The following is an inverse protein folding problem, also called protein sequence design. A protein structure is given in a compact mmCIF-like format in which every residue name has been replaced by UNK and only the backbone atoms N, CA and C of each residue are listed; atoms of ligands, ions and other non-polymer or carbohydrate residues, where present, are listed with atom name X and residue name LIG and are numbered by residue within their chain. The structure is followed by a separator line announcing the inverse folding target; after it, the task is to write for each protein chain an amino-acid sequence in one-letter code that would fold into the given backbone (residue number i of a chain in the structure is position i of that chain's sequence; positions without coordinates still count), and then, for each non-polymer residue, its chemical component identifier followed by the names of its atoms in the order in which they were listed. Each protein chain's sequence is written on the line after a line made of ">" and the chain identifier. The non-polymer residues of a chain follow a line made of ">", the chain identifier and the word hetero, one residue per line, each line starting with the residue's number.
data_IF_661280720308
#
_entry.id   IF_661280720308
#
_cell.length_a   1.000
_cell.length_b   1.000
_cell.length_c   1.000
_cell.angle_alpha   90.00
_cell.angle_beta   90.00
_cell.angle_gamma   90.00
#
_symmetry.space_group_name_H-M   'P 1'
#
loop_
_entity.id
_entity.type
_entity.pdbx_description
1 polymer ?
#
# COMPACT_ATOMS: atom_id res chain seq x y z
N UNK A 1 -12.74 -15.68 3.66
CA UNK A 1 -12.48 -15.22 5.26
C UNK A 1 -12.31 -13.91 5.62
N UNK A 2 -12.34 -13.62 6.60
CA UNK A 2 -11.44 -12.08 6.70
C UNK A 2 -10.30 -12.33 7.92
N UNK A 3 -9.03 -11.66 7.75
CA UNK A 3 -8.39 -11.47 8.52
C UNK A 3 -8.44 -10.47 9.34
N UNK A 4 -8.71 -11.35 10.74
CA UNK A 4 -8.91 -10.12 11.99
C UNK A 4 -7.70 -10.07 12.47
N UNK A 5 -7.17 -8.61 12.53
CA UNK A 5 -5.86 -8.65 13.02
C UNK A 5 -5.58 -6.76 12.98
N UNK A 6 -4.46 -6.34 13.70
CA UNK A 6 -3.92 -5.22 13.58
C UNK A 6 -3.19 -5.12 12.49
N UNK A 7 -3.58 -4.30 11.14
CA UNK A 7 -3.30 -3.95 10.00
C UNK A 7 -1.72 -2.96 10.25
N UNK A 8 -1.99 -2.40 11.00
CA UNK A 8 -0.70 -1.07 11.96
C UNK A 8 0.80 -1.69 12.37
N UNK A 9 -0.04 -2.78 12.68
CA UNK A 9 1.29 -3.93 13.65
C UNK A 9 1.88 -4.40 12.83
N UNK A 10 1.23 -4.96 11.97
CA UNK A 10 1.90 -6.33 10.74
C UNK A 10 2.41 -5.31 9.40
N UNK A 11 1.44 -3.91 9.17
CA UNK A 11 2.83 -2.97 8.22
C UNK A 11 3.84 -2.60 8.78
N UNK A 12 4.19 -2.10 10.16
CA UNK A 12 5.42 -1.79 10.51
C UNK A 12 6.51 -2.85 11.51
N UNK A 13 5.95 -3.93 11.50
CA UNK A 13 6.73 -5.56 10.91
C UNK A 13 7.49 -5.25 9.97
N UNK A 14 6.80 -5.60 8.86
CA UNK A 14 7.46 -6.01 7.89
C UNK A 14 8.37 -4.30 7.10
N UNK A 15 7.78 -3.62 7.37
CA UNK A 15 8.43 -2.12 6.86
C UNK A 15 9.68 -2.34 7.36
N UNK A 16 9.79 -2.40 8.77
CA UNK A 16 11.21 -2.00 9.46
C UNK A 16 12.38 -3.73 8.83
N UNK A 17 11.79 -4.37 8.88
CA UNK A 17 12.68 -5.87 8.09
C UNK A 17 13.11 -5.38 6.78
N UNK A 18 12.25 -5.13 6.04
CA UNK A 18 12.30 -4.95 4.55
C UNK A 18 13.54 -4.04 4.36
N UNK A 19 12.90 -2.58 5.22
CA UNK A 19 14.13 -1.45 4.95
C UNK A 19 15.27 -1.58 5.80
N UNK A 20 15.75 -2.91 6.30
CA UNK A 20 17.02 -3.13 7.04
C UNK A 20 17.25 -4.24 5.55
N UNK A 21 16.31 -5.27 5.06
CA UNK A 21 16.64 -5.84 3.97
C UNK A 21 16.86 -5.16 2.95
N UNK A 22 16.97 -4.38 2.37
CA UNK A 22 17.53 -3.19 1.57
C UNK A 22 18.72 -2.58 1.68
N UNK A 23 19.02 -2.15 2.93
CA UNK A 23 19.88 -0.83 3.56
C UNK A 23 21.02 -1.76 3.61
N UNK A 24 21.12 -3.00 4.09
CA UNK A 24 22.04 -3.72 4.30
C UNK A 24 22.46 -4.83 3.22
N UNK A 25 21.99 -4.71 2.10
CA UNK A 25 22.22 -5.44 0.73
C UNK A 25 23.25 -4.78 -0.03
N UNK A 26 23.75 -5.87 -0.75
CA UNK A 26 24.76 -5.24 -1.35
C UNK A 26 23.89 -4.88 -2.95
N UNK A 27 25.16 -4.32 -3.85
CA UNK A 27 24.78 -3.94 -5.06
C UNK A 27 24.71 -4.71 -5.85
N UNK A 28 23.20 -5.24 -6.33
CA UNK A 28 22.58 -6.39 -7.35
C UNK A 28 22.22 -7.44 -6.49
N UNK A 29 22.21 -7.20 -5.14
CA UNK A 29 21.42 -7.90 -4.19
C UNK A 29 19.86 -8.62 -4.36
N UNK A 30 19.63 -9.48 -3.72
CA UNK A 30 17.97 -9.90 -3.99
C UNK A 30 17.38 -9.63 -2.50
N UNK A 31 16.32 -9.55 -2.32
CA UNK A 31 15.17 -8.84 -1.41
C UNK A 31 13.81 -10.20 -2.02
N UNK A 32 13.57 -11.45 -1.33
CA UNK A 32 12.74 -11.61 -1.05
C UNK A 32 11.65 -12.01 -0.10
N UNK A 33 10.07 -11.69 0.05
CA UNK A 33 9.12 -11.66 0.87
C UNK A 33 8.04 -13.17 0.36
N UNK A 34 8.04 -14.21 1.20
CA UNK A 34 6.89 -15.34 0.82
C UNK A 34 6.46 -15.27 2.26
N UNK A 35 5.35 -15.46 1.85
CA UNK A 35 3.97 -15.66 2.61
C UNK A 35 3.68 -17.05 2.58
N UNK A 36 3.10 -17.97 3.87
CA UNK A 36 2.62 -18.91 4.05
C UNK A 36 1.70 -19.48 5.09
N UNK A 37 0.45 -19.81 4.78
CA UNK A 37 -0.56 -20.17 5.66
C UNK A 37 0.12 -21.40 6.47
N UNK A 38 -0.01 -22.03 7.61
CA UNK A 38 0.72 -22.93 8.45
C UNK A 38 -0.21 -23.51 8.57
N UNK A 39 -1.45 -23.39 8.53
CA UNK A 39 -2.88 -24.31 9.28
C UNK A 39 -3.63 -23.27 10.31
N UNK A 40 -4.80 -23.99 10.32
CA UNK A 40 -6.17 -22.76 11.15
C UNK A 40 -6.50 -23.33 11.95
N UNK A 41 -6.64 -23.87 13.25
CA UNK A 41 -7.31 -24.08 14.72
C UNK A 41 -8.21 -23.36 15.35
N UNK A 42 -9.53 -23.56 15.31
CA UNK A 42 -10.18 -22.51 16.63
C UNK A 42 -10.68 -21.35 15.33
N UNK A 43 -10.70 -21.41 14.53
CA UNK A 43 -10.92 -19.76 14.11
C UNK A 43 -9.73 -19.45 13.73
N UNK A 44 -8.52 -19.32 14.05
CA UNK A 44 -7.26 -18.93 13.86
C UNK A 44 -6.15 -19.14 12.86
N UNK A 45 -5.80 -18.64 12.13
CA UNK A 45 -4.69 -19.40 11.02
C UNK A 45 -3.52 -19.17 11.69
N UNK A 46 -2.44 -19.17 11.37
CA UNK A 46 -0.92 -19.46 11.63
C UNK A 46 -0.70 -18.79 9.81
N UNK A 47 0.04 -17.35 9.61
CA UNK A 47 0.66 -17.34 9.10
C UNK A 47 2.42 -17.08 9.30
N UNK A 48 2.91 -17.71 8.05
CA UNK A 48 4.61 -17.23 8.01
C UNK A 48 4.73 -16.29 7.65
N UNK A 49 5.64 -15.35 7.93
CA UNK A 49 6.33 -14.69 7.01
C UNK A 49 8.00 -15.03 6.48
N UNK A 50 8.33 -15.08 5.42
CA UNK A 50 9.64 -15.19 5.49
C UNK A 50 10.44 -13.89 4.61
N UNK A 51 11.37 -13.65 4.93
CA UNK A 51 11.86 -12.35 4.30
C UNK A 51 13.38 -12.58 4.69
N UNK A 52 13.78 -12.91 2.98
CA UNK A 52 15.65 -13.44 2.74
C UNK A 52 16.07 -12.18 2.11
N UNK A 53 17.48 -11.70 2.55
CA UNK A 53 18.18 -10.90 1.75
C UNK A 53 19.74 -11.99 1.43
N UNK A 54 20.12 -10.87 0.31
CA UNK A 54 21.37 -11.85 0.13
C UNK A 54 22.54 -10.73 0.08
N UNK A 55 22.45 -9.94 1.41
CA UNK A 55 23.20 -9.32 1.93
C UNK A 55 24.49 -9.49 2.95
N UNK A 56 25.12 -8.63 3.38
CA UNK A 56 25.95 -8.58 4.58
C UNK A 56 26.08 -9.54 5.35
N UNK A 57 24.98 -10.07 5.77
CA UNK A 57 24.76 -10.76 7.09
C UNK A 57 25.07 -10.35 8.64
N UNK A 58 24.89 -11.17 9.33
CA UNK A 58 25.32 -10.80 10.36
C UNK A 58 26.09 -11.91 11.17
N UNK A 59 26.74 -11.60 12.23
CA UNK A 59 27.79 -12.49 13.48
C UNK A 59 27.24 -12.33 14.33
N UNK A 60 27.49 -13.98 14.70
CA UNK A 60 26.84 -14.73 15.96
C UNK A 60 26.47 -13.95 16.71
N UNK A 61 27.81 -13.10 17.51
CA UNK A 61 27.51 -12.57 18.88
C UNK A 61 26.33 -11.12 18.60
N UNK A 62 26.50 -10.22 17.39
CA UNK A 62 25.25 -9.79 16.95
C UNK A 62 24.04 -10.13 16.83
N UNK A 63 24.00 -11.54 15.97
CA UNK A 63 22.36 -11.72 16.05
C UNK A 63 21.60 -12.03 17.77
N UNK A 64 22.54 -12.63 18.51
CA UNK A 64 22.13 -12.68 20.10
C UNK A 64 21.15 -11.76 20.49
N UNK A 65 21.77 -10.70 20.24
CA UNK A 65 21.54 -8.99 20.41
C UNK A 65 20.37 -8.48 19.77
N UNK A 66 20.34 -8.74 18.55
CA UNK A 66 19.37 -7.83 17.19
C UNK A 66 18.03 -7.48 17.72
N UNK A 67 17.36 -8.11 18.65
CA UNK A 67 16.35 -7.39 18.99
C UNK A 67 16.40 -6.77 20.53
N UNK A 68 17.17 -6.65 20.96
CA UNK A 68 17.62 -5.32 21.90
C UNK A 68 17.63 -4.22 21.49
N UNK A 69 17.23 -3.09 22.31
CA UNK A 69 17.37 -1.70 22.34
C UNK A 69 18.56 -0.82 21.72
N UNK A 70 18.94 -0.22 20.68
CA UNK A 70 19.69 0.51 20.68
C UNK A 70 20.79 -0.30 20.53
N UNK A 71 20.82 -1.65 19.78
CA UNK A 71 21.85 -2.65 19.25
C UNK A 71 22.21 -2.27 17.48
N UNK A 72 23.58 -2.12 17.37
CA UNK A 72 24.17 -1.88 16.40
C UNK A 72 25.63 -2.97 16.29
N UNK A 73 25.72 -3.58 15.04
CA UNK A 73 26.89 -3.55 14.56
C UNK A 73 27.85 -2.91 14.47
N UNK A 74 28.56 -2.72 15.26
CA UNK A 74 30.22 -2.03 15.47
C UNK A 74 30.97 -2.26 13.83
N UNK A 75 30.60 -2.09 12.92
CA UNK A 75 31.63 -2.46 11.28
C UNK A 75 31.80 -1.06 11.14
N UNK A 76 33.38 -0.76 11.32
CA UNK A 76 33.99 0.35 11.38
C UNK A 76 33.82 0.96 9.80
N UNK A 77 33.87 2.27 10.02
CA UNK A 77 33.87 3.71 9.04
C UNK A 77 33.40 3.59 7.97
N UNK A 78 32.80 2.79 7.50
CA UNK A 78 32.38 3.10 5.79
C UNK A 78 30.52 2.48 5.66
N UNK A 79 30.04 2.94 6.46
CA UNK A 79 28.11 2.79 6.59
C UNK A 79 27.72 3.85 7.11
N UNK A 80 27.59 5.02 5.90
CA UNK A 80 26.66 6.15 6.62
C UNK A 80 25.22 6.09 6.75
N UNK A 81 25.43 4.95 7.63
CA UNK A 81 23.18 4.89 7.71
C UNK A 81 23.07 5.02 9.04
N UNK A 82 22.73 6.54 9.85
CA UNK A 82 22.64 6.42 10.80
C UNK A 82 21.58 5.81 11.28
N UNK A 83 21.17 4.78 11.80
CA UNK A 83 20.26 4.28 12.25
C UNK A 83 19.73 3.98 14.04
N UNK A 84 19.06 4.48 14.48
CA UNK A 84 19.26 4.71 16.55
C UNK A 84 18.79 3.33 16.57
N UNK A 85 18.73 1.58 16.07
CA UNK A 85 18.67 0.83 16.44
C UNK A 85 17.68 0.56 17.18
N UNK A 86 16.66 0.79 16.89
CA UNK A 86 15.27 0.61 17.61
C UNK A 86 14.24 -0.49 16.51
N UNK A 87 14.84 -0.34 15.36
CA UNK A 87 13.61 -0.91 14.69
C UNK A 87 13.26 -2.15 14.74
N UNK A 88 14.59 -3.18 15.33
CA UNK A 88 14.37 -4.85 15.59
C UNK A 88 13.51 -4.62 16.93
N UNK A 89 14.13 -4.02 17.88
CA UNK A 89 13.24 -4.23 19.26
C UNK A 89 11.62 -3.97 18.78
N UNK A 90 11.37 -3.01 18.53
CA UNK A 90 10.07 -2.42 18.19
C UNK A 90 9.83 -3.73 16.83
N UNK A 91 9.95 -4.59 16.44
CA UNK A 91 9.23 -5.67 15.59
C UNK A 91 9.00 -6.62 16.80
N UNK A 92 10.32 -7.08 17.49
CA UNK A 92 9.96 -7.87 18.38
C UNK A 92 8.68 -7.63 19.32
N UNK A 93 8.95 -6.83 19.90
CA UNK A 93 7.95 -5.93 20.77
C UNK A 93 6.30 -6.31 20.03
N UNK A 94 6.41 -5.71 18.84
CA UNK A 94 4.76 -5.75 18.39
C UNK A 94 4.58 -7.54 17.83
N UNK A 95 5.64 -8.43 17.31
CA UNK A 95 5.20 -9.90 17.20
C UNK A 95 4.97 -10.27 18.13
N UNK A 96 5.65 -10.18 19.86
CA UNK A 96 5.03 -10.65 20.89
C UNK A 96 3.52 -10.25 21.41
N UNK A 97 3.34 -8.61 20.67
CA UNK A 97 1.76 -8.02 21.39
C UNK A 97 0.90 -8.63 20.37
N UNK A 98 1.22 -9.55 18.99
CA UNK A 98 0.66 -10.33 18.36
C UNK A 98 0.51 -11.59 19.16
N UNK A 99 1.41 -12.11 20.10
CA UNK A 99 0.90 -13.44 20.17
C UNK A 99 1.77 -14.72 19.12
N UNK A 100 2.77 -13.81 18.43
CA UNK A 100 3.57 -14.68 17.54
C UNK A 100 4.86 -15.27 17.97
N UNK A 101 5.56 -15.50 16.97
CA UNK A 101 7.70 -16.03 17.34
C UNK A 101 8.22 -15.16 15.96
N UNK A 102 9.13 -14.62 16.29
CA UNK A 102 10.45 -14.22 15.31
C UNK A 102 11.62 -15.39 15.64
N UNK A 103 12.15 -15.36 14.51
CA UNK A 103 13.43 -16.11 14.17
C UNK A 103 14.56 -15.18 13.36
N UNK A 104 15.35 -14.95 13.42
CA UNK A 104 16.69 -14.22 12.28
C UNK A 104 17.34 -15.82 12.20
N UNK A 105 17.82 -16.31 10.91
CA UNK A 105 18.85 -16.65 10.72
C UNK A 105 20.01 -16.04 9.74
N UNK A 106 21.38 -16.05 10.11
CA UNK A 106 22.16 -15.16 9.19
C UNK A 106 23.71 -15.62 9.46
N UNK A 107 24.14 -15.44 8.15
CA UNK A 107 25.62 -15.64 8.17
C UNK A 107 26.66 -14.36 7.10
N UNK A 108 27.51 -14.00 8.10
CA UNK A 108 28.33 -13.21 7.69
C UNK A 108 28.98 -13.41 6.42
N UNK A 109 28.38 -12.64 5.40
CA UNK A 109 28.92 -12.82 3.63
C UNK A 109 27.70 -13.17 2.80
N UNK A 110 26.49 -14.10 3.64
CA UNK A 110 25.67 -14.73 2.99
C UNK A 110 24.36 -14.20 2.97
N UNK A 111 23.83 -13.32 3.82
CA UNK A 111 22.54 -12.61 3.91
C UNK A 111 22.13 -12.91 4.93
N UNK A 112 20.59 -12.90 5.37
CA UNK A 112 20.01 -13.26 6.17
C UNK A 112 18.13 -13.19 5.73
N UNK A 113 18.13 -14.30 7.07
CA UNK A 113 16.68 -14.83 6.57
C UNK A 113 15.41 -14.45 8.00
N UNK A 114 15.06 -13.95 8.11
CA UNK A 114 13.83 -13.21 9.13
C UNK A 114 12.37 -14.08 8.96
N UNK A 115 12.38 -15.18 9.18
CA UNK A 115 10.65 -15.68 10.00
C UNK A 115 10.40 -15.40 11.04
N UNK A 116 8.80 -15.21 10.46
CA UNK A 116 8.08 -14.42 11.70
C UNK A 116 6.80 -15.17 11.49
N UNK A 117 6.00 -15.79 12.56
CA UNK A 117 4.83 -16.48 12.50
C UNK A 117 3.94 -15.90 13.40
N UNK A 118 2.44 -15.65 12.77
CA UNK A 118 1.33 -14.45 13.34
C UNK A 118 0.70 -15.77 13.63
N UNK A 119 -0.11 -15.75 14.60
CA UNK A 119 -1.76 -16.12 14.81
C UNK A 119 -2.78 -15.19 14.33
N UNK A 120 -3.21 -15.13 13.19
CA UNK A 120 -4.68 -14.28 12.80
C UNK A 120 -5.56 -15.04 12.54
N UNK A 121 -6.96 -14.25 13.63
CA UNK A 121 -7.63 -14.81 13.72
C UNK A 121 -8.88 -14.97 12.52
N UNK A 122 -9.53 -16.11 11.90
CA UNK A 122 -10.10 -15.70 10.58
C UNK A 122 -11.72 -15.10 11.02
N UNK A 123 -12.41 -14.49 10.64
CA UNK A 123 -13.69 -14.71 10.76
C UNK A 123 -14.33 -15.32 9.80
N UNK A 124 -15.08 -16.22 9.73
CA UNK A 124 -16.06 -17.34 9.03
C UNK A 124 -17.13 -15.86 8.73
N UNK A 125 -16.97 -15.80 7.56
CA UNK A 125 -17.94 -14.81 7.13
C UNK A 125 -18.67 -16.26 7.02
N UNK A 126 -20.24 -16.29 7.75
CA UNK A 126 -20.97 -17.10 6.87
C UNK A 126 -21.98 -16.51 5.60
N UNK A 127 -21.55 -17.81 5.04
CA UNK A 127 -21.87 -16.76 3.37
C UNK A 127 -23.20 -16.76 3.10
N UNK A 128 -23.61 -15.96 4.07
CA UNK A 128 -24.60 -15.23 2.95
C UNK A 128 -24.58 -13.42 2.24
N UNK A 129 -24.29 -13.33 1.03
CA UNK A 129 -24.05 -12.36 -0.19
C UNK A 129 -23.06 -11.79 -0.17
N UNK A 130 -20.76 -12.54 0.31
CA UNK A 130 -20.05 -11.40 0.08
C UNK A 130 -20.11 -11.69 -1.52
N UNK A 131 -19.73 -12.98 -1.96
CA UNK A 131 -19.62 -13.53 -3.64
C UNK A 131 -20.77 -12.19 -4.38
N UNK A 132 -21.69 -12.43 -4.28
CA UNK A 132 -22.41 -11.77 -5.05
C UNK A 132 -22.84 -10.28 -5.24
N UNK A 133 -22.07 -9.35 -3.67
CA UNK A 133 -22.07 -8.25 -3.70
C UNK A 133 -20.70 -7.91 -4.57
N UNK A 134 -19.59 -8.78 -4.73
CA UNK A 134 -18.27 -8.38 -5.03
C UNK A 134 -18.53 -8.91 -6.91
N UNK A 135 -19.37 -9.82 -6.86
CA UNK A 135 -19.98 -9.81 -8.85
C UNK A 135 -20.46 -8.97 -9.02
N UNK A 136 -21.05 -8.09 -7.84
CA UNK A 136 -21.84 -7.41 -8.65
C UNK A 136 -21.15 -5.85 -8.49
N UNK A 137 -20.31 -5.65 -7.46
CA UNK A 137 -19.43 -4.49 -6.82
C UNK A 137 -18.32 -4.61 -8.54
N UNK A 138 -17.96 -5.60 -8.96
CA UNK A 138 -16.90 -5.94 -10.52
C UNK A 138 -17.66 -5.29 -11.89
N UNK A 139 -19.22 -6.19 -11.31
CA UNK A 139 -19.51 -5.94 -12.62
C UNK A 139 -19.72 -4.25 -13.17
N UNK A 140 -20.14 -3.91 -11.70
CA UNK A 140 -20.69 -2.10 -11.57
C UNK A 140 -19.85 -1.38 -12.05
N UNK A 141 -18.51 -1.42 -12.51
CA UNK A 141 -17.46 -0.41 -12.71
C UNK A 141 -16.91 -1.06 -14.40
N UNK A 142 -17.60 -2.05 -14.47
CA UNK A 142 -16.91 -2.63 -16.58
C UNK A 142 -17.57 -1.77 -17.13
N UNK A 143 -16.77 -1.33 -18.27
CA UNK A 143 -16.64 -0.53 -18.79
C UNK A 143 -16.70 1.12 -18.66
N UNK A 144 -16.07 1.18 -17.41
CA UNK A 144 -15.91 2.70 -17.22
C UNK A 144 -14.21 2.77 -17.55
N UNK A 145 -14.06 4.56 -17.78
CA UNK A 145 -12.47 4.69 -18.41
C UNK A 145 -12.68 5.75 -17.49
N UNK A 146 -10.92 5.25 -17.11
CA UNK A 146 -10.61 5.71 -15.51
C UNK A 146 -9.41 6.68 -16.03
N UNK A 147 -9.23 7.84 -15.60
CA UNK A 147 -7.84 8.47 -15.37
C UNK A 147 -6.96 7.98 -14.03
N UNK A 148 -6.13 7.44 -13.69
CA UNK A 148 -5.60 6.82 -12.53
C UNK A 148 -4.23 8.27 -12.63
N UNK A 149 -4.05 8.71 -11.59
CA UNK A 149 -3.05 9.79 -11.30
C UNK A 149 -2.35 9.45 -10.13
N UNK A 150 -0.85 8.57 -10.38
CA UNK A 150 -0.58 8.31 -8.98
C UNK A 150 1.37 8.35 -9.71
N UNK A 151 2.27 9.02 -8.72
CA UNK A 151 3.55 8.82 -9.22
C UNK A 151 4.49 7.64 -8.61
N UNK A 152 3.89 6.60 -7.73
CA UNK A 152 4.76 5.33 -7.68
C UNK A 152 4.60 4.65 -8.33
N UNK A 153 5.20 4.19 -9.48
CA UNK A 153 5.25 3.29 -10.78
C UNK A 153 4.20 1.87 -9.83
N UNK A 154 4.65 1.19 -8.99
CA UNK A 154 4.27 -0.04 -8.03
C UNK A 154 2.83 -0.18 -7.87
N UNK A 155 2.47 1.38 -7.13
CA UNK A 155 1.28 1.65 -6.72
C UNK A 155 0.08 2.01 -7.58
N UNK A 156 0.97 2.42 -8.87
CA UNK A 156 0.20 2.67 -10.42
C UNK A 156 0.03 1.46 -10.98
N UNK A 157 0.64 0.20 -11.06
CA UNK A 157 0.55 -0.87 -11.24
C UNK A 157 -0.49 -1.63 -10.34
N UNK A 158 -0.45 -1.67 -9.24
CA UNK A 158 -0.95 -2.21 -8.55
C UNK A 158 -2.88 -2.27 -8.74
N UNK A 159 -2.92 -0.58 -8.68
CA UNK A 159 -4.60 0.10 -8.99
C UNK A 159 -4.76 -0.43 -10.34
N UNK A 160 -4.18 0.18 -11.27
CA UNK A 160 -4.62 -0.38 -12.67
C UNK A 160 -4.47 -2.11 -12.98
N UNK A 161 -4.07 -3.31 -12.35
CA UNK A 161 -4.78 -4.34 -12.88
C UNK A 161 -5.71 -4.14 -11.81
N UNK A 162 -5.75 -3.86 -10.70
CA UNK A 162 -7.01 -4.50 -10.16
C UNK A 162 -8.23 -3.65 -11.11
N UNK A 163 -8.65 -2.16 -11.93
CA UNK A 163 -9.37 -1.87 -12.44
C UNK A 163 -9.50 -2.83 -13.85
N UNK A 164 -8.18 -3.32 -14.18
CA UNK A 164 -8.51 -3.15 -15.34
C UNK A 164 -8.93 -5.26 -15.09
N UNK A 165 -8.39 -5.98 -14.25
CA UNK A 165 -9.75 -7.43 -13.67
C UNK A 165 -10.90 -7.54 -13.41
N UNK A 166 -11.21 -5.74 -13.36
CA UNK A 166 -12.77 -5.51 -12.71
C UNK A 166 -13.57 -5.05 -14.05
N UNK A 167 -12.99 -4.83 -15.68
CA UNK A 167 -13.18 -4.57 -16.64
C UNK A 167 -13.36 -2.93 -16.52
N UNK A 168 -12.53 -2.55 -16.16
CA UNK A 168 -12.71 -1.04 -16.54
C UNK A 168 -11.19 -0.81 -17.36
N UNK A 169 -11.21 0.23 -18.48
CA UNK A 169 -9.91 0.55 -18.82
C UNK A 169 -9.31 1.88 -18.03
N UNK A 170 -8.23 1.90 -18.02
CA UNK A 170 -7.64 2.57 -17.51
C UNK A 170 -6.34 3.61 -18.06
N UNK A 171 -6.03 5.03 -17.86
CA UNK A 171 -5.38 6.04 -18.79
C UNK A 171 -4.45 6.36 -17.15
N UNK A 172 -3.68 6.49 -17.21
CA UNK A 172 -2.49 7.01 -16.55
C UNK A 172 -1.85 8.12 -16.26
N UNK A 173 -1.54 8.61 -15.11
CA UNK A 173 -0.42 10.03 -15.23
C UNK A 173 0.75 10.28 -13.86
N UNK A 174 1.57 10.58 -14.16
CA UNK A 174 2.56 10.12 -13.41
C UNK A 174 2.91 11.48 -12.19
N UNK A 175 1.92 12.46 -12.50
CA UNK A 175 1.53 13.95 -11.72
C UNK A 175 0.61 14.77 -12.00
N UNK A 176 0.45 15.28 -11.21
CA UNK A 176 -0.66 16.75 -11.36
C UNK A 176 -0.86 17.36 -12.95
N UNK A 177 0.31 17.88 -13.06
CA UNK A 177 0.48 18.08 -14.65
C UNK A 177 -0.21 17.44 -15.96
N UNK A 178 0.61 16.15 -15.40
CA UNK A 178 -0.20 14.95 -16.71
C UNK A 178 -1.02 14.46 -16.36
N UNK A 179 -1.97 14.63 -15.66
CA UNK A 179 -3.24 14.38 -15.50
C UNK A 179 -4.22 15.42 -16.18
N UNK A 180 -3.47 16.89 -15.57
CA UNK A 180 -4.11 17.84 -16.36
C UNK A 180 -4.34 18.11 -18.15
N UNK A 181 -3.08 17.76 -18.37
CA UNK A 181 -3.16 17.63 -20.06
C UNK A 181 -3.63 16.46 -20.45
N UNK A 182 -3.76 15.17 -20.29
CA UNK A 182 -4.63 14.27 -20.88
C UNK A 182 -5.88 14.35 -20.34
N UNK A 183 -6.57 14.71 -19.57
CA UNK A 183 -7.88 15.43 -19.59
C UNK A 183 -7.91 16.58 -20.43
N UNK A 184 -7.38 17.38 -20.59
CA UNK A 184 -7.87 18.76 -21.34
C UNK A 184 -7.32 17.81 -22.60
N UNK A 185 -6.65 17.20 -23.27
CA UNK A 185 -6.72 17.03 -24.24
C UNK A 185 -7.67 15.67 -25.39
N UNK A 186 -8.57 15.20 -24.13
CA UNK A 186 -9.42 14.21 -23.91
C UNK A 186 -10.87 15.02 -24.64
N UNK A 187 -11.79 14.62 -25.66
CA UNK A 187 -12.83 14.70 -25.77
C UNK A 187 -13.90 14.36 -24.12
N UNK A 188 -14.76 15.19 -23.82
CA UNK A 188 -15.90 15.83 -22.58
C UNK A 188 -16.15 14.35 -22.55
N UNK A 189 -16.67 13.68 -21.69
CA UNK A 189 -17.17 12.54 -21.31
C UNK A 189 -16.15 11.25 -21.51
N UNK A 190 -14.64 11.50 -21.91
CA UNK A 190 -14.38 10.43 -21.60
C UNK A 190 -13.76 9.41 -20.46
N UNK A 191 -13.70 10.09 -19.73
CA UNK A 191 -13.64 9.77 -18.39
C UNK A 191 -14.68 9.80 -17.76
N UNK A 192 -15.21 8.40 -16.95
CA UNK A 192 -16.10 8.30 -16.31
C UNK A 192 -15.88 8.90 -14.71
N UNK A 193 -14.23 8.96 -14.50
CA UNK A 193 -13.88 9.03 -12.94
C UNK A 193 -12.12 9.41 -12.91
N UNK A 194 -11.81 10.08 -12.24
CA UNK A 194 -10.10 10.72 -12.26
C UNK A 194 -10.34 9.85 -10.56
N UNK A 195 -9.59 8.84 -10.60
CA UNK A 195 -8.32 8.74 -9.20
C UNK A 195 -6.69 9.27 -8.95
N UNK A 196 -7.08 10.15 -8.20
CA UNK A 196 -6.15 11.33 -7.81
C UNK A 196 -4.82 11.07 -6.25
N UNK A 197 -3.99 10.75 -6.70
CA UNK A 197 -2.97 11.36 -5.65
C UNK A 197 -2.65 12.29 -5.02
N UNK A 198 -2.50 12.56 -4.11
CA UNK A 198 -2.98 14.05 -2.95
C UNK A 198 -1.70 14.58 -3.23
N UNK A 199 -0.27 13.72 -2.84
CA UNK A 199 0.72 13.90 -2.61
C UNK A 199 2.36 13.59 -3.76
N UNK A 200 1.93 14.12 -4.93
CA UNK A 200 3.03 14.05 -5.97
C UNK A 200 3.41 15.11 -6.46
N UNK A 201 5.21 14.94 -6.75
CA UNK A 201 5.94 16.35 -7.47
C UNK A 201 5.44 16.59 -8.51
N UNK A 202 5.65 17.76 -9.02
CA UNK A 202 5.45 18.72 -9.87
C UNK A 202 4.24 19.77 -10.03
N UNK A 203 3.17 18.93 -9.94
CA UNK A 203 1.86 19.54 -9.28
C UNK A 203 1.13 18.57 -8.17
N UNK A 204 0.75 19.04 -7.13
CA UNK A 204 -0.33 17.82 -5.93
C UNK A 204 -1.54 18.09 -6.81
N UNK A 205 -2.33 16.78 -5.73
CA UNK A 205 -3.44 16.33 -6.57
C UNK A 205 -4.66 17.57 -6.29
N UNK A 206 -4.22 18.03 -5.14
CA UNK A 206 -4.82 19.65 -4.79
C UNK A 206 -5.06 20.83 -5.56
N UNK A 207 -4.16 20.97 -6.36
CA UNK A 207 -3.89 21.62 -7.62
C UNK A 207 -4.13 21.16 -8.92
N UNK A 208 -4.01 19.88 -9.05
CA UNK A 208 -4.81 19.55 -10.24
C UNK A 208 -6.34 19.74 -10.53
N UNK A 209 -7.09 19.17 -9.07
CA UNK A 209 -8.01 19.56 -8.90
C UNK A 209 -9.09 20.27 -9.42
N UNK A 210 -8.48 21.42 -8.56
CA UNK A 210 -9.08 22.76 -9.30
C UNK A 210 -8.73 23.51 -10.62
N UNK A 211 -7.60 23.04 -11.06
CA UNK A 211 -7.12 23.14 -12.43
C UNK A 211 -8.42 22.81 -13.24
N UNK A 212 -8.68 21.06 -13.19
CA UNK A 212 -9.49 20.42 -14.22
C UNK A 212 -10.85 21.00 -13.51
N UNK A 213 -10.91 21.63 -12.42
CA UNK A 213 -12.14 22.35 -12.55
C UNK A 213 -12.50 23.47 -12.68
N UNK A 214 -11.60 24.18 -13.41
CA UNK A 214 -11.58 25.02 -13.39
C UNK A 214 -11.28 25.49 -15.44
N UNK A 215 -11.38 24.07 -15.95
CA UNK A 215 -11.32 24.33 -17.06
C UNK A 215 -12.33 24.33 -18.04
N UNK A 216 -12.27 25.07 -19.25
CA UNK A 216 -13.60 25.47 -19.98
C UNK A 216 -14.01 24.20 -20.84
N UNK A 217 -14.91 23.09 -19.77
CA UNK A 217 -15.25 21.89 -20.92
C UNK A 217 -16.04 21.39 -19.88
N UNK A 218 -17.44 20.60 -20.49
CA UNK A 218 -18.75 20.91 -20.01
C UNK A 218 -18.94 19.88 -19.18
N UNK A 219 -17.58 18.93 -18.96
CA UNK A 219 -17.82 17.83 -17.85
C UNK A 219 -16.19 17.94 -16.79
N UNK A 220 -15.66 18.94 -16.87
CA UNK A 220 -15.13 19.17 -15.92
C UNK A 220 -15.21 19.94 -14.47
N UNK A 221 -16.83 20.30 -14.72
CA UNK A 221 -17.64 20.60 -13.10
C UNK A 221 -18.16 19.34 -12.82
N UNK A 222 -18.64 18.46 -13.65
CA UNK A 222 -19.52 17.08 -13.37
C UNK A 222 -18.52 15.84 -13.25
N UNK A 223 -16.82 15.54 -13.84
CA UNK A 223 -16.45 14.16 -13.65
C UNK A 223 -16.19 14.21 -12.44
N UNK A 224 -16.18 12.89 -11.68
CA UNK A 224 -15.98 12.48 -10.19
C UNK A 224 -14.53 12.53 -10.04
N UNK A 225 -13.99 13.07 -8.91
CA UNK A 225 -12.72 13.39 -8.73
C UNK A 225 -12.54 12.78 -7.09
N UNK A 226 -11.82 11.59 -7.30
CA UNK A 226 -11.63 10.56 -5.96
C UNK A 226 -9.94 10.40 -5.72
N UNK A 227 -9.99 11.41 -4.12
CA UNK A 227 -8.96 11.69 -3.77
C UNK A 227 -8.16 10.25 -3.17
N UNK A 228 -6.93 10.30 -3.35
CA UNK A 228 -6.10 9.09 -3.02
C UNK A 228 -4.96 9.60 -1.68
N UNK A 229 -5.66 8.95 -0.92
CA UNK A 229 -4.39 9.52 0.38
C UNK A 229 -3.37 8.33 1.21
N UNK A 230 -2.41 9.23 2.17
CA UNK A 230 -1.63 8.17 2.94
C UNK A 230 -2.66 8.19 3.75
N UNK A 231 -3.13 9.21 4.64
CA UNK A 231 -4.05 9.69 5.70
C UNK A 231 -5.32 9.77 5.57
N UNK A 232 -5.88 9.68 6.38
CA UNK A 232 -7.47 9.80 6.36
C UNK A 232 -7.96 11.09 7.54
N UNK A 233 -7.23 12.21 7.93
CA UNK A 233 -7.57 13.11 8.70
C UNK A 233 -8.58 13.66 8.20
N UNK A 234 -9.38 14.43 9.35
CA UNK A 234 -10.39 15.56 8.99
C UNK A 234 -9.99 16.44 8.51
N UNK A 235 -8.78 17.18 8.29
CA UNK A 235 -8.26 18.48 7.98
C UNK A 235 -7.77 17.99 6.63
N UNK A 236 -7.26 16.32 5.87
CA UNK A 236 -7.41 16.41 4.53
C UNK A 236 -8.57 16.12 3.97
N UNK A 237 -9.98 15.94 4.52
CA UNK A 237 -11.31 15.70 3.53
C UNK A 237 -11.56 17.13 3.52
N UNK A 238 -11.58 17.81 4.35
CA UNK A 238 -11.47 19.36 4.47
C UNK A 238 -10.82 20.19 2.63
N UNK A 239 -9.68 19.77 2.75
CA UNK A 239 -8.66 20.39 1.82
C UNK A 239 -9.56 19.06 0.34
N UNK A 240 -9.84 18.41 0.54
CA UNK A 240 -10.20 17.59 -0.79
C UNK A 240 -11.17 18.20 -1.02
N UNK A 241 -12.30 18.61 -0.48
CA UNK A 241 -13.52 19.20 -0.82
C UNK A 241 -13.57 20.60 -1.40
N UNK A 242 -12.66 21.14 -0.83
CA UNK A 242 -12.19 22.94 -0.93
C UNK A 242 -11.48 23.15 -2.39
N UNK A 243 -10.91 21.74 -2.84
CA UNK A 243 -10.35 21.20 -3.90
C UNK A 243 -11.16 21.10 -5.47
N UNK A 244 -12.46 20.70 -4.75
CA UNK A 244 -13.54 20.62 -5.43
C UNK A 244 -13.94 19.27 -6.37
N UNK A 245 -13.02 18.41 -5.53
CA UNK A 245 -13.14 16.62 -5.35
C UNK A 245 -14.58 15.92 -4.70
N UNK A 246 -14.78 15.10 -4.94
CA UNK A 246 -16.14 14.26 -4.62
C UNK A 246 -15.97 13.45 -3.52
N UNK A 247 -14.50 12.47 -3.58
CA UNK A 247 -14.96 11.48 -2.60
C UNK A 247 -12.71 11.54 -2.08
N UNK A 248 -12.86 10.90 -0.96
CA UNK A 248 -11.64 10.65 -0.54
C UNK A 248 -11.52 9.52 -0.05
N UNK A 249 -10.56 8.05 -0.03
CA UNK A 249 -10.11 7.08 -0.04
C UNK A 249 -8.57 7.27 0.80
N UNK A 250 -8.22 6.51 1.61
CA UNK A 250 -7.25 6.20 2.51
C UNK A 250 -6.37 5.11 1.61
N UNK A 251 -5.30 5.44 1.34
CA UNK A 251 -3.95 4.32 1.29
C UNK A 251 -3.59 3.39 2.42
N UNK A 252 -3.64 2.54 2.36
CA UNK A 252 -3.78 1.41 0.83
C UNK A 252 -4.71 1.29 0.76
N UNK A 253 -5.34 1.58 -0.46
CA UNK A 253 -6.60 1.70 -0.98
C UNK A 253 -7.46 0.13 -0.64
N UNK A 254 -8.42 0.47 0.21
CA UNK A 254 -9.80 -1.03 -0.03
C UNK A 254 -10.48 -0.85 -1.45
N UNK A 255 -9.86 -1.88 -1.83
CA UNK A 255 -10.78 -1.87 -3.39
C UNK A 255 -12.32 -1.68 -3.22
N UNK A 256 -12.82 -2.78 -2.88
CA UNK A 256 -14.22 -2.91 -2.45
C UNK A 256 -14.78 -1.24 -2.26
N UNK A 257 -14.46 -0.54 -1.44
CA UNK A 257 -14.50 0.71 -0.68
C UNK A 257 -14.63 1.32 -2.60
N UNK A 258 -13.61 1.11 -2.90
CA UNK A 258 -13.14 1.92 -4.32
C UNK A 258 -14.29 1.87 -5.10
N UNK A 259 -14.34 0.90 -5.46
CA UNK A 259 -15.84 0.04 -6.56
C UNK A 259 -16.48 0.57 -6.30
N UNK A 260 -17.20 0.36 -4.89
CA UNK A 260 -18.82 1.39 -4.80
C UNK A 260 -18.64 2.46 -4.76
N UNK A 261 -17.41 3.52 -4.01
CA UNK A 261 -17.53 4.93 -4.69
C UNK A 261 -17.60 5.18 -5.69
N UNK A 262 -16.67 4.28 -6.73
CA UNK A 262 -16.80 4.80 -8.03
C UNK A 262 -18.03 4.78 -9.07
N UNK A 263 -19.04 3.55 -8.49
CA UNK A 263 -20.11 3.05 -8.85
C UNK A 263 -21.26 3.96 -8.64
N UNK A 264 -21.09 4.63 -7.26
CA UNK A 264 -22.47 5.47 -6.88
C UNK A 264 -21.61 6.82 -7.30
N UNK A 265 -21.01 7.08 -7.73
CA UNK A 265 -20.41 8.70 -8.17
C UNK A 265 -20.77 8.95 -9.95
N UNK A 266 -20.77 6.94 -10.63
CA UNK A 266 -21.26 7.28 -11.62
C UNK A 266 -22.37 7.36 -11.82
N UNK A 267 -23.55 7.20 -11.34
CA UNK A 267 -24.79 7.42 -11.36
C UNK A 267 -25.52 8.69 -10.84
N UNK A 268 -24.43 9.87 -10.49
CA UNK A 268 -24.93 11.13 -10.10
C UNK A 268 -24.54 11.49 -11.83
#
# INVERSE_FOLDING_TARGET
>A
SRLIGNPMYLKQILVNIIDNALKYNRPHGVVSVRVKETGCQNGTAGYRFEIEDTGIGMGEDFKKHIFEPFTQENQGARTHYNGVGLGMSIVKKLVDQMKGTIKVDSQVGRGSVFQIILPIQIEEVQNTQPAEEERSARSDIAGMRVLLVEDNEINCEIVEFMLEEAGASVVTANDGKEAVDVFSASRPGTFDCILMDLMMPVMSGYEAARVIRGLPRPDAGSVPIIALSANAFDEDIAMTKDAGMDEHLAKPVDIRKMFRVMNRLRRR
#
